data_IF_196433274384
#
_entry.id   IF_196433274384
#
_cell.length_a   1.000
_cell.length_b   1.000
_cell.length_c   1.000
_cell.angle_alpha   90.00
_cell.angle_beta   90.00
_cell.angle_gamma   90.00
#
_symmetry.space_group_name_H-M   'P 1'
#
loop_
_entity.id
_entity.type
_entity.pdbx_description
1 polymer ?
#
# COMPACT_ATOMS: atom_id res chain seq x y z
N UNK A 1 9.78 -24.52 0.25
CA UNK A 1 8.06 -24.21 -0.14
C UNK A 1 8.22 -23.34 -1.17
N UNK A 2 7.08 -24.08 -2.27
CA UNK A 2 6.47 -23.68 -3.46
C UNK A 2 5.47 -22.80 -3.18
N UNK A 3 5.41 -21.90 -3.31
CA UNK A 3 4.20 -20.34 -3.29
C UNK A 3 3.77 -20.11 -4.95
N UNK A 4 2.58 -20.40 -5.23
CA UNK A 4 1.49 -19.36 -6.38
C UNK A 4 0.92 -18.08 -5.91
N UNK A 5 2.24 -16.97 -5.57
CA UNK A 5 1.22 -15.60 -5.34
C UNK A 5 0.11 -15.58 -7.23
N UNK A 6 -0.87 -14.61 -6.64
CA UNK A 6 -2.12 -14.70 -7.55
C UNK A 6 -2.32 -13.14 -7.26
N UNK A 7 -2.76 -12.31 -8.24
CA UNK A 7 -3.17 -10.84 -8.28
C UNK A 7 -3.59 -10.46 -9.44
N UNK A 8 -4.46 -9.44 -9.79
CA UNK A 8 -4.64 -8.81 -10.99
C UNK A 8 -4.15 -8.03 -11.88
N UNK A 9 -3.36 -7.55 -11.24
CA UNK A 9 -2.18 -6.27 -11.56
C UNK A 9 -0.89 -6.47 -11.37
N UNK A 10 0.43 -6.28 -12.16
CA UNK A 10 1.59 -6.77 -11.92
C UNK A 10 2.45 -5.75 -12.32
N UNK A 11 3.67 -4.95 -11.80
CA UNK A 11 4.56 -4.93 -12.73
C UNK A 11 4.78 -5.20 -13.73
N UNK A 12 5.30 -4.96 -14.92
CA UNK A 12 5.57 -3.10 -14.69
C UNK A 12 4.19 -2.12 -15.25
N UNK A 13 3.26 -2.82 -14.97
CA UNK A 13 1.75 -1.75 -15.09
C UNK A 13 1.75 -0.67 -14.38
N UNK A 14 1.82 -1.54 -12.67
CA UNK A 14 1.20 -0.59 -11.64
C UNK A 14 2.30 -0.80 -10.46
N UNK A 15 3.23 0.29 -10.53
CA UNK A 15 4.64 0.92 -9.87
C UNK A 15 4.60 1.24 -8.42
N UNK A 16 2.94 0.95 -7.95
CA UNK A 16 2.55 1.85 -6.41
C UNK A 16 1.46 0.70 -6.06
N UNK A 17 1.57 0.79 -4.75
CA UNK A 17 0.33 -0.17 -3.79
C UNK A 17 0.41 -1.78 -4.20
N UNK A 18 -0.36 -1.92 -3.70
CA UNK A 18 -0.36 -3.43 -3.61
C UNK A 18 0.41 -4.48 -4.73
N UNK A 19 0.50 -4.38 -6.10
CA UNK A 19 1.35 -4.61 -7.11
C UNK A 19 2.84 -4.61 -6.90
N UNK A 20 3.57 -3.45 -7.05
CA UNK A 20 4.71 -3.26 -5.86
C UNK A 20 5.03 -4.39 -4.73
N UNK A 21 4.38 -4.05 -3.75
CA UNK A 21 4.16 -4.56 -2.24
C UNK A 21 4.55 -6.17 -2.24
N UNK A 22 3.59 -6.68 -3.63
CA UNK A 22 3.30 -8.26 -4.47
C UNK A 22 4.90 -8.67 -4.75
N UNK A 23 5.08 -7.89 -5.76
CA UNK A 23 6.60 -7.77 -6.44
C UNK A 23 7.48 -7.79 -5.28
N UNK A 24 7.66 -6.44 -4.46
CA UNK A 24 8.75 -6.73 -3.17
C UNK A 24 8.44 -7.86 -2.32
N UNK A 25 7.58 -8.32 -2.46
CA UNK A 25 7.82 -9.27 -1.31
C UNK A 25 7.99 -10.40 -2.23
N UNK A 26 7.79 -11.18 -3.05
CA UNK A 26 8.18 -12.08 -3.61
C UNK A 26 9.63 -12.04 -4.13
N UNK A 27 10.66 -11.01 -4.18
CA UNK A 27 11.86 -10.77 -4.00
C UNK A 27 12.13 -11.50 -2.80
N UNK A 28 12.09 -10.85 -1.96
CA UNK A 28 12.21 -11.45 -0.55
C UNK A 28 11.68 -12.60 -0.18
N UNK A 29 10.74 -12.82 -0.45
CA UNK A 29 10.61 -14.54 -0.12
C UNK A 29 11.58 -15.58 -0.92
N UNK A 30 12.37 -15.30 -2.26
CA UNK A 30 12.86 -15.87 -2.89
C UNK A 30 14.32 -15.42 -2.32
N UNK A 31 14.72 -14.27 -1.94
CA UNK A 31 16.11 -14.31 -1.26
C UNK A 31 16.26 -14.78 0.32
N UNK A 32 14.82 -15.76 0.86
CA UNK A 32 14.90 -16.67 1.61
C UNK A 32 14.55 -17.96 1.20
N UNK A 33 14.78 -18.36 0.14
CA UNK A 33 14.99 -20.27 -0.03
C UNK A 33 13.25 -20.56 -0.12
N UNK A 34 12.17 -19.34 -0.24
CA UNK A 34 10.83 -19.71 -0.79
C UNK A 34 10.79 -19.42 -2.15
N UNK A 35 10.49 -19.99 -2.89
CA UNK A 35 10.02 -20.54 -4.56
C UNK A 35 8.66 -19.86 -4.69
N UNK A 36 8.75 -18.64 -4.80
CA UNK A 36 7.56 -18.05 -5.50
C UNK A 36 7.42 -18.06 -6.94
N UNK A 37 6.02 -18.24 -7.51
CA UNK A 37 6.26 -17.40 -8.61
C UNK A 37 4.84 -16.66 -8.75
N UNK A 38 4.40 -15.88 -9.76
CA UNK A 38 3.17 -15.10 -9.90
C UNK A 38 2.78 -15.20 -11.24
N UNK A 39 1.34 -15.30 -10.79
CA UNK A 39 0.35 -15.30 -12.05
C UNK A 39 -0.54 -14.17 -11.92
N UNK A 40 -0.71 -13.44 -13.19
CA UNK A 40 -1.37 -12.32 -13.22
C UNK A 40 -2.00 -11.66 -14.54
N UNK A 41 -2.26 -10.58 -14.97
CA UNK A 41 -2.84 -10.48 -16.24
C UNK A 41 -1.83 -9.14 -16.81
N UNK A 42 -2.10 -9.05 -17.91
CA UNK A 42 -1.07 -7.87 -18.80
C UNK A 42 -2.07 -6.95 -18.57
N UNK A 43 -3.31 -6.42 -17.76
CA UNK A 43 -4.04 -5.18 -17.27
C UNK A 43 -3.86 -4.25 -16.73
N UNK A 44 -3.73 -2.95 -17.52
CA UNK A 44 -3.40 -2.02 -17.05
C UNK A 44 -4.31 -0.51 -16.47
N UNK A 45 -4.93 -0.77 -16.18
CA UNK A 45 -6.54 0.33 -16.01
C UNK A 45 -7.26 -0.50 -16.98
N UNK A 46 -7.70 0.50 -17.97
CA UNK A 46 -8.47 0.62 -18.89
C UNK A 46 -7.70 -0.56 -20.20
N UNK A 47 -6.41 0.01 -19.87
CA UNK A 47 -5.44 -0.74 -21.37
C UNK A 47 -4.84 -1.70 -20.80
N UNK A 48 -3.42 -2.35 -21.54
CA UNK A 48 -2.93 -3.53 -21.47
C UNK A 48 -1.51 -2.74 -21.57
N UNK A 49 -0.12 -3.64 -20.66
CA UNK A 49 1.21 -3.56 -21.14
C UNK A 49 1.34 -4.48 -22.30
N UNK A 50 2.17 -4.33 -22.71
CA UNK A 50 3.00 -4.77 -23.74
C UNK A 50 4.02 -5.97 -23.12
N UNK A 51 3.54 -7.04 -22.98
CA UNK A 51 4.28 -8.28 -22.19
C UNK A 51 4.02 -9.23 -22.57
N UNK A 52 5.06 -10.18 -22.84
CA UNK A 52 4.70 -11.86 -23.49
C UNK A 52 3.98 -12.26 -22.50
N UNK A 53 2.90 -12.54 -23.42
CA UNK A 53 1.15 -13.46 -22.38
C UNK A 53 1.57 -15.05 -22.56
N UNK A 54 0.87 -15.82 -22.29
CA UNK A 54 0.68 -17.13 -21.68
C UNK A 54 1.60 -18.13 -22.19
N UNK A 55 3.07 -17.34 -21.73
CA UNK A 55 4.26 -18.47 -20.92
C UNK A 55 4.57 -17.49 -19.56
N UNK A 56 5.47 -18.76 -19.14
CA UNK A 56 6.63 -17.88 -17.85
C UNK A 56 7.51 -16.87 -18.36
N UNK A 57 7.87 -16.13 -17.97
CA UNK A 57 8.89 -14.69 -18.16
C UNK A 57 9.66 -14.48 -16.71
N UNK A 58 10.75 -13.95 -16.65
CA UNK A 58 11.21 -13.65 -15.51
C UNK A 58 10.80 -12.19 -15.38
N UNK A 59 10.41 -11.36 -14.28
CA UNK A 59 10.54 -10.13 -14.25
C UNK A 59 11.50 -9.63 -12.84
N UNK A 60 12.80 -9.39 -13.10
CA UNK A 60 13.51 -8.82 -11.90
C UNK A 60 13.63 -9.99 -10.47
N UNK A 61 14.03 -11.12 -11.54
CA UNK A 61 14.45 -12.38 -10.27
C UNK A 61 13.00 -13.16 -9.83
N UNK A 62 11.91 -12.68 -10.25
CA UNK A 62 10.74 -13.48 -9.76
C UNK A 62 9.90 -13.90 -11.46
N UNK A 63 9.66 -15.26 -11.77
CA UNK A 63 9.12 -15.87 -12.61
C UNK A 63 7.53 -15.51 -12.42
N UNK A 64 7.13 -14.69 -13.67
CA UNK A 64 5.35 -14.42 -13.39
C UNK A 64 5.11 -14.60 -15.15
N UNK A 65 3.66 -15.12 -14.66
CA UNK A 65 2.89 -15.55 -16.02
C UNK A 65 1.91 -14.71 -16.23
N UNK A 66 1.72 -13.78 -17.33
CA UNK A 66 0.81 -12.83 -17.16
C UNK A 66 0.01 -13.26 -18.73
N UNK A 67 -1.96 -13.71 -17.99
CA UNK A 67 -2.56 -13.80 -18.91
C UNK A 67 -2.90 -12.89 -19.42
N UNK A 68 -3.19 -13.06 -20.92
CA UNK A 68 -3.90 -11.98 -21.71
C UNK A 68 -5.28 -11.54 -21.13
N UNK A 69 -5.39 -10.55 -20.92
CA UNK A 69 -6.94 -9.96 -20.49
C UNK A 69 -7.62 -9.93 -21.72
N UNK A 70 -9.16 -10.53 -21.15
CA UNK A 70 -10.63 -9.97 -22.09
C UNK A 70 -10.81 -8.35 -22.38
N UNK A 71 -10.98 -8.00 -22.93
CA UNK A 71 -11.53 -6.88 -24.04
C UNK A 71 -12.89 -6.56 -22.69
N UNK A 72 -12.61 -5.37 -22.59
CA UNK A 72 -14.24 -5.04 -21.81
C UNK A 72 -14.11 -5.47 -20.02
N UNK A 73 -13.53 -6.27 -19.99
CA UNK A 73 -13.12 -6.70 -18.34
C UNK A 73 -11.72 -5.99 -17.86
N UNK A 74 -11.96 -5.99 -16.60
CA UNK A 74 -11.11 -4.92 -15.45
C UNK A 74 -9.67 -6.52 -15.29
N UNK A 75 -9.69 -7.38 -15.05
CA UNK A 75 -8.87 -8.84 -14.77
C UNK A 75 -9.08 -10.32 -15.11
N UNK A 76 -10.67 -10.16 -15.92
CA UNK A 76 -10.38 -11.48 -16.44
C UNK A 76 -9.73 -12.01 -17.91
N UNK A 77 -8.92 -13.14 -17.47
CA UNK A 77 -8.11 -14.10 -18.23
C UNK A 77 -8.27 -15.29 -18.31
N UNK A 78 -8.57 -15.98 -19.19
CA UNK A 78 -8.59 -17.79 -19.72
C UNK A 78 -7.39 -18.20 -19.42
N UNK A 79 -6.17 -17.52 -19.78
CA UNK A 79 -4.40 -18.10 -19.91
C UNK A 79 -4.61 -17.98 -18.21
N UNK A 80 -4.54 -17.20 -17.57
CA UNK A 80 -4.25 -16.71 -15.95
C UNK A 80 -5.02 -17.80 -15.32
N UNK A 81 -6.52 -17.98 -15.24
CA UNK A 81 -7.05 -18.69 -15.12
C UNK A 81 -6.65 -20.45 -14.92
N UNK A 82 -6.26 -20.72 -16.70
CA UNK A 82 -5.82 -22.22 -16.81
C UNK A 82 -4.49 -22.63 -16.32
N UNK A 83 -3.26 -21.31 -16.21
CA UNK A 83 -1.84 -21.47 -15.28
C UNK A 83 -2.64 -21.61 -13.91
N UNK A 84 -3.02 -21.22 -13.34
CA UNK A 84 -3.73 -21.46 -11.99
C UNK A 84 -3.80 -22.54 -11.46
N UNK A 85 -5.16 -23.16 -12.21
CA UNK A 85 -5.55 -24.42 -12.06
C UNK A 85 -4.39 -25.81 -12.20
N UNK A 86 -3.52 -25.53 -13.25
CA UNK A 86 -2.35 -26.25 -13.96
C UNK A 86 -1.02 -25.96 -12.60
N UNK A 87 -0.71 -24.97 -12.15
CA UNK A 87 0.28 -24.36 -10.75
C UNK A 87 -0.45 -25.43 -9.29
N UNK A 88 -1.46 -24.86 -9.63
CA UNK A 88 -1.98 -25.66 -7.85
C UNK A 88 -1.71 -27.17 -7.73
N UNK A 89 -1.56 -27.52 -8.70
CA UNK A 89 -0.72 -29.21 -8.54
C UNK A 89 0.53 -29.21 -7.98
N UNK A 90 1.79 -28.26 -8.57
CA UNK A 90 2.78 -28.02 -8.00
C UNK A 90 3.50 -27.20 -6.79
N UNK A 91 2.90 -26.52 -6.17
CA UNK A 91 2.33 -25.87 -5.02
C UNK A 91 2.19 -26.14 -3.62
N UNK A 92 2.69 -25.76 -2.81
CA UNK A 92 2.62 -26.05 -0.97
C UNK A 92 1.15 -25.06 -0.81
N UNK A 93 1.11 -24.12 -1.16
CA UNK A 93 -0.15 -22.67 -0.92
C UNK A 93 0.06 -22.06 -1.95
N UNK A 94 -0.98 -21.35 -1.84
CA UNK A 94 -1.50 -20.00 -3.04
C UNK A 94 -2.10 -19.38 -2.18
N UNK A 95 -1.22 -17.82 -2.50
CA UNK A 95 -1.47 -16.85 -1.81
C UNK A 95 -2.05 -15.56 -2.92
N UNK A 96 -3.49 -15.32 -2.09
CA UNK A 96 -4.50 -14.36 -3.56
C UNK A 96 -4.55 -13.25 -3.02
N UNK A 97 -4.18 -12.30 -3.98
CA UNK A 97 -4.15 -10.69 -3.29
C UNK A 97 -5.28 -10.10 -3.76
N UNK A 98 -6.08 -9.38 -3.04
CA UNK A 98 -7.16 -8.40 -3.09
C UNK A 98 -8.06 -9.50 -3.23
N UNK A 99 -9.39 -8.36 -3.43
CA UNK A 99 -11.13 -9.82 -2.75
C UNK A 99 -11.65 -10.12 -4.26
N UNK A 100 -12.31 -8.63 -4.59
CA UNK A 100 -13.24 -9.17 -5.75
C UNK A 100 -12.75 -9.19 -6.83
N UNK A 101 -12.12 -10.38 -7.26
CA UNK A 101 -11.25 -10.64 -8.72
C UNK A 101 -11.97 -11.52 -9.09
N UNK A 102 -11.74 -11.85 -10.49
CA UNK A 102 -11.97 -13.26 -10.92
C UNK A 102 -11.47 -14.20 -10.96
N UNK A 103 -9.79 -13.84 -10.71
CA UNK A 103 -8.44 -14.73 -10.54
C UNK A 103 -9.14 -15.78 -8.76
N UNK A 104 -9.61 -14.96 -8.11
CA UNK A 104 -9.80 -15.36 -6.67
C UNK A 104 -10.71 -16.83 -6.87
N UNK A 105 -11.90 -16.72 -8.35
CA UNK A 105 -12.63 -17.72 -8.24
C UNK A 105 -11.69 -18.95 -8.94
N UNK A 106 -10.79 -18.51 -10.01
CA UNK A 106 -10.15 -19.58 -10.43
C UNK A 106 -9.42 -20.30 -8.95
N UNK A 107 -8.73 -19.80 -7.94
CA UNK A 107 -7.77 -20.10 -7.28
C UNK A 107 -8.92 -20.52 -6.02
N UNK A 108 -9.79 -19.94 -5.69
CA UNK A 108 -10.76 -21.43 -4.76
C UNK A 108 -11.53 -22.72 -6.05
N UNK A 109 -11.27 -22.51 -7.01
CA UNK A 109 -11.90 -24.17 -7.41
C UNK A 109 -10.48 -24.77 -7.87
N UNK A 110 -9.05 -24.34 -7.73
CA UNK A 110 -7.94 -24.40 -8.02
C UNK A 110 -7.53 -25.31 -6.42
N UNK A 111 -7.83 -24.60 -5.20
CA UNK A 111 -7.60 -25.14 -4.48
C UNK A 111 -8.99 -25.78 -3.35
N UNK A 112 -10.24 -26.00 -3.83
CA UNK A 112 -10.84 -27.42 -3.94
C UNK A 112 -10.38 -28.40 -4.71
N UNK A 113 -9.90 -28.44 -5.69
CA UNK A 113 -10.12 -29.40 -6.59
C UNK A 113 -8.47 -30.42 -6.56
N UNK A 114 -7.58 -29.59 -5.68
CA UNK A 114 -6.32 -30.20 -5.53
C UNK A 114 -5.90 -30.10 -4.06
N UNK A 115 -6.88 -29.72 -3.10
CA UNK A 115 -6.57 -29.67 -1.40
C UNK A 115 -5.47 -28.42 -0.79
N UNK A 116 -4.70 -27.56 -1.85
CA UNK A 116 -4.08 -26.74 -1.54
C UNK A 116 -4.57 -25.05 -0.86
N UNK A 117 -4.21 -25.12 0.40
CA UNK A 117 -4.45 -24.26 1.29
C UNK A 117 -4.26 -22.73 0.78
N UNK A 118 -5.09 -22.06 1.00
CA UNK A 118 -5.17 -20.51 0.66
C UNK A 118 -4.87 -19.42 1.40
N UNK A 119 -4.25 -18.43 1.14
CA UNK A 119 -3.83 -17.34 1.69
C UNK A 119 -4.39 -16.09 0.87
N UNK A 120 -5.56 -15.49 2.00
CA UNK A 120 -5.82 -14.52 1.41
C UNK A 120 -5.87 -13.01 1.72
N UNK A 121 -5.33 -11.71 0.60
CA UNK A 121 -4.70 -10.80 1.38
C UNK A 121 -5.91 -9.69 0.70
N UNK A 122 -6.71 -8.98 1.86
CA UNK A 122 -7.65 -8.09 1.30
C UNK A 122 -7.17 -6.74 0.54
N UNK A 123 -6.53 -6.71 1.16
CA UNK A 123 -5.90 -4.79 1.08
C UNK A 123 -6.81 -4.09 0.95
N UNK A 124 -7.83 -3.89 2.24
CA UNK A 124 -8.22 -2.83 2.38
C UNK A 124 -9.59 -2.61 1.54
N UNK A 125 -9.82 -3.90 1.26
CA UNK A 125 -11.30 -4.15 0.21
C UNK A 125 -12.13 -4.31 1.06
N UNK A 126 -12.16 -4.84 2.20
CA UNK A 126 -13.18 -4.83 3.00
C UNK A 126 -13.66 -3.74 4.13
N UNK A 127 -12.90 -2.20 3.85
CA UNK A 127 -13.13 -1.36 4.62
C UNK A 127 -14.83 -0.86 4.75
N UNK A 128 -15.75 -0.37 5.31
CA UNK A 128 -16.55 0.02 4.65
C UNK A 128 -17.36 0.71 3.60
N UNK A 129 -16.02 1.75 3.17
CA UNK A 129 -16.46 2.74 2.00
C UNK A 129 -15.75 1.63 0.95
N UNK A 130 -14.56 0.47 1.06
CA UNK A 130 -14.42 -0.09 -0.45
C UNK A 130 -16.05 -1.16 -0.30
N UNK A 131 -16.51 -1.33 0.34
CA UNK A 131 -17.98 -2.42 0.23
C UNK A 131 -18.75 -1.48 -0.39
N UNK A 132 -19.13 0.03 -0.31
CA UNK A 132 -20.04 0.81 -1.40
C UNK A 132 -19.79 0.84 -2.24
N UNK A 133 -18.52 0.81 -2.68
CA UNK A 133 -18.31 0.95 -4.01
C UNK A 133 -17.83 -0.38 -5.16
N UNK A 134 -19.26 0.20 -6.00
CA UNK A 134 -19.69 -1.19 -7.45
C UNK A 134 -20.35 -2.24 -6.99
N UNK A 135 -21.48 -2.29 -6.06
CA UNK A 135 -22.00 -3.04 -5.26
C UNK A 135 -22.90 -3.92 -6.19
N UNK A 136 -23.32 -3.77 -7.41
CA UNK A 136 -23.67 -4.93 -8.67
C UNK A 136 -22.26 -5.64 -9.01
N UNK A 137 -21.23 -5.14 -9.00
CA UNK A 137 -19.77 -6.37 -9.33
C UNK A 137 -19.84 -7.30 -7.96
N UNK A 138 -20.01 -6.54 -6.80
CA UNK A 138 -19.57 -7.87 -5.87
C UNK A 138 -20.48 -8.52 -5.84
N UNK A 139 -21.95 -8.10 -5.61
CA UNK A 139 -23.00 -9.15 -5.62
C UNK A 139 -22.87 -10.24 -6.66
N UNK A 140 -22.60 -9.92 -8.13
CA UNK A 140 -22.21 -11.11 -9.25
C UNK A 140 -21.25 -11.34 -8.73
N UNK A 141 -20.09 -11.05 -7.87
CA UNK A 141 -18.99 -11.83 -7.42
C UNK A 141 -19.06 -13.19 -6.42
N UNK A 142 -20.40 -12.50 -5.28
CA UNK A 142 -20.89 -13.29 -4.03
C UNK A 142 -21.88 -14.44 -4.88
N UNK A 143 -22.55 -14.17 -5.63
CA UNK A 143 -23.29 -15.11 -6.20
C UNK A 143 -22.80 -16.01 -6.91
N UNK A 144 -21.69 -16.17 -7.78
CA UNK A 144 -20.39 -16.80 -8.58
C UNK A 144 -19.31 -17.77 -7.78
N UNK A 145 -20.12 -17.63 -6.59
CA UNK A 145 -19.55 -18.16 -5.61
C UNK A 145 -18.04 -17.89 -4.43
N UNK A 146 -17.97 -16.43 -4.51
CA UNK A 146 -17.13 -15.50 -3.79
C UNK A 146 -17.35 -15.84 -2.46
N UNK A 147 -18.25 -16.07 -1.72
CA UNK A 147 -18.33 -16.42 -0.09
C UNK A 147 -18.08 -17.63 -0.19
N UNK A 148 -18.23 -18.56 -0.62
CA UNK A 148 -17.29 -19.77 -0.61
C UNK A 148 -15.72 -19.73 -0.49
N UNK A 149 -15.13 -18.91 -1.73
CA UNK A 149 -14.02 -18.81 -1.87
C UNK A 149 -13.15 -18.21 -0.20
N UNK A 150 -13.86 -17.06 0.53
CA UNK A 150 -13.30 -16.61 1.43
C UNK A 150 -13.75 -17.88 2.46
N UNK A 151 -14.65 -18.23 2.35
CA UNK A 151 -15.11 -19.06 3.79
C UNK A 151 -14.06 -20.23 3.80
N UNK A 152 -13.45 -20.78 2.83
CA UNK A 152 -12.22 -21.41 2.08
C UNK A 152 -11.00 -21.25 2.29
N UNK A 153 -10.86 -19.66 2.47
CA UNK A 153 -9.79 -19.62 2.81
C UNK A 153 -8.84 -20.47 4.11
N UNK A 154 -7.56 -20.26 4.11
CA UNK A 154 -6.61 -21.40 5.38
C UNK A 154 -6.85 -20.12 6.44
N UNK A 155 -6.16 -19.18 5.81
CA UNK A 155 -5.79 -17.35 6.40
C UNK A 155 -5.95 -16.46 5.63
N UNK A 156 -6.32 -15.47 6.51
CA UNK A 156 -6.23 -14.12 6.02
C UNK A 156 -4.99 -13.30 6.48
N UNK A 157 -4.02 -12.80 5.53
CA UNK A 157 -2.96 -11.93 5.84
C UNK A 157 -3.46 -10.80 5.20
N UNK A 158 -3.42 -10.01 7.02
CA UNK A 158 -3.87 -8.61 6.82
C UNK A 158 -2.72 -7.82 6.93
N UNK A 159 -2.46 -6.52 6.64
CA UNK A 159 -1.49 -5.70 7.32
C UNK A 159 -1.26 -4.22 8.27
N UNK A 160 -2.55 -4.61 8.68
CA UNK A 160 -2.87 -3.46 10.26
C UNK A 160 -3.73 -4.24 10.74
N UNK A 161 -4.03 -3.61 12.25
CA UNK A 161 -5.12 -4.61 12.94
C UNK A 161 -6.40 -3.65 12.69
N UNK A 162 -6.47 -2.84 12.48
CA UNK A 162 -7.48 -2.15 11.85
C UNK A 162 -8.25 -2.89 10.74
N UNK A 163 -7.28 -3.66 9.26
CA UNK A 163 -7.43 -4.49 8.14
C UNK A 163 -8.19 -5.64 8.92
N UNK A 164 -7.46 -6.53 10.22
CA UNK A 164 -7.85 -7.54 11.28
C UNK A 164 -9.58 -7.22 11.50
N UNK A 165 -9.63 -6.14 12.16
CA UNK A 165 -11.02 -5.85 12.60
C UNK A 165 -12.10 -5.80 11.38
N UNK A 166 -11.73 -5.43 10.31
CA UNK A 166 -12.69 -4.92 9.14
C UNK A 166 -12.80 -6.82 8.42
N UNK A 167 -11.70 -7.61 8.59
CA UNK A 167 -11.68 -9.01 8.38
C UNK A 167 -12.47 -9.80 9.61
N UNK A 168 -12.43 -9.67 10.69
CA UNK A 168 -13.52 -10.55 11.20
C UNK A 168 -15.10 -10.32 11.53
N UNK A 169 -14.81 -8.93 11.07
CA UNK A 169 -16.42 -8.09 10.75
C UNK A 169 -16.89 -9.04 9.62
N UNK A 170 -16.15 -9.45 8.35
CA UNK A 170 -16.88 -9.68 7.34
C UNK A 170 -16.82 -11.24 7.17
N UNK A 171 -15.84 -12.04 8.10
CA UNK A 171 -15.81 -13.21 7.85
C UNK A 171 -15.80 -13.68 9.26
N UNK A 172 -16.42 -14.17 10.53
CA UNK A 172 -16.24 -13.86 11.68
C UNK A 172 -15.75 -15.55 11.85
N UNK A 173 -14.64 -15.51 12.92
CA UNK A 173 -13.83 -16.69 13.16
C UNK A 173 -13.22 -17.40 12.28
N UNK A 174 -12.60 -16.58 11.64
CA UNK A 174 -11.51 -16.27 10.40
C UNK A 174 -10.16 -16.62 10.93
N UNK A 175 -9.13 -17.07 10.74
CA UNK A 175 -7.57 -17.31 11.03
C UNK A 175 -6.93 -15.70 10.00
N UNK A 176 -6.38 -15.13 10.85
CA UNK A 176 -5.28 -13.68 10.59
C UNK A 176 -4.06 -13.69 11.12
N UNK A 177 -3.28 -13.77 9.84
CA UNK A 177 -2.05 -13.59 9.90
C UNK A 177 -1.66 -12.14 9.75
N UNK A 178 -0.52 -11.16 10.97
CA UNK A 178 -0.54 -9.91 10.57
C UNK A 178 0.67 -9.54 10.60
N UNK A 179 0.81 -9.45 8.84
CA UNK A 179 2.33 -8.95 8.31
C UNK A 179 2.30 -7.55 7.75
N UNK A 180 2.81 -7.01 7.94
CA UNK A 180 2.82 -5.39 7.17
C UNK A 180 3.28 -5.30 5.89
N UNK A 181 3.05 -4.50 5.42
CA UNK A 181 3.64 -3.71 4.41
C UNK A 181 5.25 -3.66 4.47
N UNK A 182 5.90 -3.94 3.48
CA UNK A 182 7.43 -3.59 3.32
C UNK A 182 7.97 -2.29 3.05
N UNK A 183 9.03 -1.96 3.41
CA UNK A 183 9.58 -0.69 3.20
C UNK A 183 11.14 -0.73 2.52
N UNK A 184 11.30 -0.02 1.51
CA UNK A 184 12.77 0.03 1.48
C UNK A 184 13.72 0.88 2.16
N UNK A 185 14.63 0.90 3.10
CA UNK A 185 15.24 1.59 3.74
C UNK A 185 16.46 1.95 2.82
N UNK A 186 16.49 3.55 2.59
CA UNK A 186 17.59 3.83 1.91
C UNK A 186 18.95 3.74 2.74
N UNK A 187 20.09 3.47 1.97
CA UNK A 187 21.40 3.53 2.55
C UNK A 187 21.50 5.27 3.13
N UNK A 188 22.82 5.48 4.08
CA UNK A 188 23.30 6.49 4.33
C UNK A 188 23.72 7.13 3.00
N UNK A 189 24.29 7.04 2.35
CA UNK A 189 24.86 7.57 1.06
C UNK A 189 23.85 7.92 -0.07
N UNK A 190 22.70 6.96 0.12
CA UNK A 190 21.67 7.65 -0.79
C UNK A 190 21.07 8.26 -0.20
N UNK A 191 20.53 8.44 0.98
CA UNK A 191 20.15 9.58 1.84
C UNK A 191 20.81 10.53 1.51
N UNK A 192 22.20 11.17 1.49
CA UNK A 192 23.40 11.76 1.51
C UNK A 192 23.19 12.55 0.37
N UNK A 193 23.16 11.73 -0.89
CA UNK A 193 22.78 11.92 -2.04
C UNK A 193 21.97 13.01 -2.67
N UNK A 194 20.61 12.54 -1.87
CA UNK A 194 19.20 13.16 -2.24
C UNK A 194 19.47 14.58 -1.67
N UNK A 195 20.03 14.91 -0.44
CA UNK A 195 19.99 15.88 0.33
C UNK A 195 20.66 16.88 0.00
N UNK A 196 21.90 16.80 -0.83
CA UNK A 196 22.62 17.89 -1.17
C UNK A 196 22.57 19.39 -1.72
N UNK A 197 21.53 19.66 -1.86
CA UNK A 197 21.00 21.21 -1.44
C UNK A 197 20.32 21.62 -0.25
N UNK A 198 20.69 22.14 0.24
CA UNK A 198 20.07 22.88 1.09
C UNK A 198 18.93 23.77 0.46
N UNK A 199 17.56 23.69 0.80
CA UNK A 199 16.62 24.64 0.19
C UNK A 199 16.55 25.68 1.61
N UNK A 200 16.46 27.05 1.98
CA UNK A 200 16.53 28.02 2.37
C UNK A 200 15.27 27.98 3.17
N UNK A 201 13.96 26.92 2.67
CA UNK A 201 12.81 27.03 2.37
C UNK A 201 12.33 25.45 3.02
N UNK A 202 11.40 25.94 4.25
CA UNK A 202 11.05 24.57 5.08
C UNK A 202 9.98 23.73 4.16
N UNK A 203 9.61 22.59 3.95
CA UNK A 203 8.89 21.88 3.13
C UNK A 203 7.87 20.97 4.22
N UNK A 204 6.75 21.21 4.11
CA UNK A 204 5.81 19.97 4.49
C UNK A 204 5.14 19.34 3.21
N UNK A 205 5.38 17.93 2.89
CA UNK A 205 5.30 17.04 2.30
C UNK A 205 3.87 16.90 2.29
N UNK A 206 2.98 16.93 1.65
CA UNK A 206 1.51 15.78 1.09
C UNK A 206 2.17 14.67 -0.14
N UNK A 207 2.29 13.49 0.38
CA UNK A 207 2.15 12.51 -0.91
C UNK A 207 1.43 11.09 -1.03
N UNK A 208 0.53 11.33 -1.97
CA UNK A 208 -0.45 10.66 -2.33
C UNK A 208 -1.24 10.84 -3.72
N UNK A 209 -2.49 9.70 -3.85
CA UNK A 209 -3.39 10.62 -4.65
C UNK A 209 -4.48 11.88 -4.11
N UNK A 210 -4.64 12.77 -5.11
CA UNK A 210 -5.44 13.43 -4.96
C UNK A 210 -7.03 13.24 -4.67
N UNK A 211 -7.67 12.78 -3.47
CA UNK A 211 -9.07 12.27 -3.57
C UNK A 211 -9.66 12.27 -2.42
N UNK A 212 -10.90 12.51 -2.40
CA UNK A 212 -11.65 13.14 -1.05
C UNK A 212 -11.19 12.24 0.28
N UNK A 213 -11.19 10.67 -0.04
CA UNK A 213 -10.66 10.06 0.54
C UNK A 213 -9.39 10.58 1.95
N UNK A 214 -8.51 11.50 0.87
CA UNK A 214 -6.63 11.40 1.46
C UNK A 214 -7.57 12.77 2.30
N UNK A 215 -8.33 13.85 2.39
CA UNK A 215 -8.33 14.64 2.65
C UNK A 215 -7.73 16.20 3.03
N UNK A 216 -7.65 15.66 1.51
CA UNK A 216 -6.49 17.14 1.08
C UNK A 216 -6.99 18.49 1.10
N UNK A 217 -8.01 18.84 1.07
CA UNK A 217 -8.70 19.93 1.00
C UNK A 217 -8.84 20.85 2.29
N UNK A 218 -9.26 19.64 3.63
CA UNK A 218 -8.89 20.22 5.03
C UNK A 218 -7.52 20.67 5.10
N UNK A 219 -6.17 19.46 4.63
CA UNK A 219 -5.70 20.06 4.78
C UNK A 219 -5.10 21.82 4.05
N UNK A 220 -5.42 21.88 3.35
CA UNK A 220 -5.34 23.32 2.73
C UNK A 220 -6.05 24.49 3.15
N UNK A 221 -7.14 24.12 3.63
CA UNK A 221 -7.48 24.53 4.75
C UNK A 221 -6.42 25.01 6.57
N UNK A 222 -6.24 24.00 6.91
CA UNK A 222 -5.55 24.07 7.77
C UNK A 222 -4.13 24.84 7.55
N UNK A 223 -3.46 24.58 6.35
CA UNK A 223 -2.46 25.53 5.82
C UNK A 223 -2.28 26.78 6.09
N UNK A 224 -4.39 27.61 5.74
CA UNK A 224 -3.70 29.04 5.63
C UNK A 224 -3.99 29.59 7.07
N UNK A 225 -3.80 28.91 8.00
CA UNK A 225 -3.46 29.56 8.81
C UNK A 225 -2.44 28.91 9.54
N UNK A 226 -1.82 28.19 9.10
CA UNK A 226 -0.21 27.99 9.37
C UNK A 226 1.02 29.01 8.38
N UNK A 227 0.93 29.03 7.30
CA UNK A 227 1.05 29.86 6.38
C UNK A 227 1.50 31.30 6.79
N UNK A 228 0.26 31.86 6.92
CA UNK A 228 0.70 33.25 7.68
C UNK A 228 1.51 33.27 9.01
N UNK A 229 2.09 32.12 9.88
CA UNK A 229 3.17 32.64 10.82
C UNK A 229 3.95 31.78 10.27
N UNK A 230 4.04 31.17 9.04
CA UNK A 230 5.78 30.44 8.62
C UNK A 230 5.73 31.06 7.18
N UNK A 231 6.14 32.18 7.03
CA UNK A 231 5.95 33.04 5.45
C UNK A 231 7.01 31.91 3.94
N UNK A 232 8.14 31.41 5.06
CA UNK A 232 9.35 30.65 4.28
C UNK A 232 9.19 29.46 4.04
N UNK A 233 7.80 28.47 4.33
CA UNK A 233 7.66 27.60 4.02
C UNK A 233 6.63 27.24 3.32
N UNK A 234 6.94 26.03 2.72
CA UNK A 234 5.93 25.47 1.24
C UNK A 234 5.12 24.71 1.85
N UNK A 235 4.00 24.11 1.39
CA UNK A 235 2.98 22.92 1.68
C UNK A 235 3.43 22.12 0.10
N UNK A 236 4.05 21.19 0.06
CA UNK A 236 3.81 20.40 -1.26
C UNK A 236 2.91 19.09 -1.42
N UNK A 237 2.20 19.28 -2.52
CA UNK A 237 1.03 18.25 -2.32
C UNK A 237 1.50 17.51 -3.90
N UNK A 238 2.16 16.52 -3.78
CA UNK A 238 2.39 15.42 -4.97
C UNK A 238 1.59 13.99 -4.66
N UNK A 239 1.10 13.79 -6.16
CA UNK A 239 0.66 12.43 -6.43
C UNK A 239 -0.46 12.97 -7.66
N UNK A 240 -0.82 11.78 -8.36
CA UNK A 240 -1.79 11.81 -9.18
C UNK A 240 -3.16 12.35 -8.71
N UNK A 241 -4.24 13.22 -9.93
CA UNK A 241 -5.08 13.47 -10.04
C UNK A 241 -5.88 12.38 -9.42
N UNK A 242 -7.20 12.00 -9.00
CA UNK A 242 -7.66 10.54 -8.78
C UNK A 242 -9.38 11.33 -8.81
N UNK A 243 -10.15 11.02 -9.70
CA UNK A 243 -11.31 11.57 -10.11
C UNK A 243 -11.85 13.22 -10.32
N UNK A 244 -11.15 13.87 -10.83
CA UNK A 244 -10.85 15.31 -11.10
C UNK A 244 -11.20 16.15 -9.78
N UNK A 245 -10.75 15.40 -8.11
CA UNK A 245 -10.25 16.03 -7.09
C UNK A 245 -9.59 17.22 -6.90
N UNK A 246 -8.14 17.35 -7.70
CA UNK A 246 -7.36 18.36 -7.89
C UNK A 246 -8.20 19.59 -8.14
N UNK A 247 -8.82 19.65 -9.02
CA UNK A 247 -9.73 21.20 -9.28
C UNK A 247 -10.36 21.51 -8.55
N UNK A 248 -10.80 21.51 -7.53
CA UNK A 248 -11.70 21.07 -6.08
C UNK A 248 -10.40 21.33 -5.15
N UNK A 249 -9.41 21.05 -5.47
CA UNK A 249 -7.99 21.63 -4.14
C UNK A 249 -7.37 22.95 -4.85
N UNK A 250 -7.63 22.69 -6.12
CA UNK A 250 -7.07 24.16 -6.97
C UNK A 250 -8.25 25.52 -6.25
N UNK A 251 -9.49 25.14 -6.64
CA UNK A 251 -10.20 26.59 -6.40
C UNK A 251 -9.89 26.52 -5.21
N UNK A 252 -10.19 25.66 -3.52
CA UNK A 252 -9.38 26.21 -2.38
C UNK A 252 -8.09 26.58 -2.02
N UNK A 253 -7.06 26.80 -2.81
CA UNK A 253 -5.67 27.31 -2.73
C UNK A 253 -6.62 28.49 -3.37
N UNK A 254 -7.18 28.92 -4.07
CA UNK A 254 -7.25 30.02 -4.64
C UNK A 254 -7.86 30.95 -4.06
N UNK A 255 -9.26 30.40 -3.27
CA UNK A 255 -10.04 31.30 -2.25
C UNK A 255 -9.29 31.59 -0.85
N UNK A 256 -8.50 30.57 -0.57
CA UNK A 256 -7.83 31.22 0.39
C UNK A 256 -6.14 31.50 0.84
N UNK A 257 -6.03 32.05 -1.20
CA UNK A 257 -5.34 32.95 -1.12
C UNK A 257 -3.69 32.47 -1.12
N UNK A 258 -3.59 30.99 -1.28
CA UNK A 258 -2.57 30.15 -1.16
C UNK A 258 -1.78 30.07 -2.14
N UNK A 259 -2.02 30.28 -3.29
CA UNK A 259 -0.79 30.12 -4.63
C UNK A 259 0.31 30.06 -4.53
N UNK A 260 0.94 31.21 -3.52
CA UNK A 260 2.61 31.45 -3.44
C UNK A 260 3.39 30.32 -2.26
N UNK A 261 2.17 30.04 -1.97
CA UNK A 261 2.85 29.11 -0.48
C UNK A 261 2.14 27.23 -0.50
N UNK A 262 1.55 27.43 -1.49
CA UNK A 262 0.77 25.65 -1.84
C UNK A 262 1.59 24.94 -3.03
N UNK A 263 2.30 24.05 -3.44
CA UNK A 263 2.89 23.77 -4.91
C UNK A 263 1.81 22.20 -5.27
N UNK A 264 1.36 22.23 -6.05
CA UNK A 264 1.06 20.73 -6.36
C UNK A 264 1.86 20.51 -7.31
N UNK A 265 2.87 19.36 -7.62
CA UNK A 265 3.84 19.08 -7.80
C UNK A 265 2.78 17.97 -8.91
N UNK A 266 2.09 17.01 -8.72
CA UNK A 266 1.54 16.22 -9.83
C UNK A 266 2.18 15.02 -9.63
N UNK A 267 2.02 14.19 -10.26
CA UNK A 267 2.95 12.83 -10.16
C UNK A 267 4.40 12.70 -10.34
N UNK A 268 5.01 12.26 -9.23
CA UNK A 268 6.03 12.19 -8.70
C UNK A 268 7.10 10.79 -8.19
N UNK A 269 8.17 10.47 -9.35
CA UNK A 269 8.19 8.73 -9.35
C UNK A 269 10.02 9.02 -8.99
N UNK A 270 10.58 7.72 -8.47
CA UNK A 270 12.38 7.81 -8.82
C UNK A 270 12.30 8.51 -7.96
N UNK A 271 14.06 8.74 -8.17
CA UNK A 271 14.78 9.95 -7.57
C UNK A 271 14.13 11.17 -7.06
N UNK A 272 13.27 11.68 -7.85
CA UNK A 272 12.63 12.83 -7.74
C UNK A 272 11.20 12.73 -6.19
N UNK A 273 11.12 11.76 -6.22
CA UNK A 273 10.19 11.42 -4.98
C UNK A 273 11.42 10.99 -3.65
N UNK A 274 12.32 10.63 -4.00
CA UNK A 274 13.61 10.46 -2.89
C UNK A 274 13.82 11.90 -2.25
N UNK A 275 14.00 12.78 -3.52
CA UNK A 275 14.58 13.97 -3.45
C UNK A 275 13.48 15.03 -2.21
N UNK A 276 11.96 15.26 -2.73
CA UNK A 276 10.95 15.45 -1.90
C UNK A 276 10.81 15.00 -0.56
N UNK A 277 11.33 13.83 -0.54
CA UNK A 277 11.04 12.99 1.16
C UNK A 277 12.36 13.56 2.06
N UNK A 278 13.92 13.35 1.45
CA UNK A 278 14.72 14.02 2.02
C UNK A 278 15.06 15.77 2.34
N UNK A 279 13.82 16.63 1.56
CA UNK A 279 13.81 17.73 1.78
C UNK A 279 12.80 17.93 2.52
N UNK A 280 11.71 17.14 3.12
CA UNK A 280 10.53 17.66 3.95
C UNK A 280 10.99 17.84 5.39
N UNK A 281 10.40 19.13 6.07
CA UNK A 281 10.56 19.06 7.52
C UNK A 281 9.55 17.57 8.09
N UNK A 282 8.31 17.61 7.38
CA UNK A 282 7.47 16.16 8.05
C UNK A 282 6.75 16.48 6.63
N UNK A 283 6.60 14.52 6.69
CA UNK A 283 5.25 14.18 6.17
C UNK A 283 4.04 14.39 6.28
N UNK A 284 2.83 14.63 5.91
CA UNK A 284 0.87 14.65 6.70
C UNK A 284 0.48 13.63 5.64
N UNK A 285 -0.03 12.84 6.40
CA UNK A 285 -1.05 11.63 5.64
C UNK A 285 -2.57 12.05 6.47
N UNK A 286 -2.94 12.95 6.30
CA UNK A 286 -4.45 13.20 6.59
C UNK A 286 -6.00 12.36 6.19
N UNK A 287 -5.56 11.30 5.86
CA UNK A 287 -6.77 10.75 5.25
C UNK A 287 -7.47 9.80 6.31
N UNK A 288 -8.80 9.82 5.87
CA UNK A 288 -9.83 9.47 6.16
C UNK A 288 -10.28 7.96 6.71
N UNK A 289 -9.51 7.21 6.02
CA UNK A 289 -8.99 5.86 6.13
C UNK A 289 -8.13 5.56 5.41
N UNK A 290 -6.99 4.43 5.87
CA UNK A 290 -6.18 3.75 5.22
C UNK A 290 -6.13 2.50 5.16
N UNK A 291 -5.46 1.81 4.83
CA UNK A 291 -5.31 -0.04 4.56
C UNK A 291 -3.71 -0.01 5.56
N UNK A 292 -3.16 0.46 5.08
CA UNK A 292 -1.49 0.75 5.68
C UNK A 292 -0.89 2.28 5.69
N UNK A 293 -1.10 2.89 4.59
CA UNK A 293 -0.21 4.12 3.99
C UNK A 293 1.06 3.66 4.00
N UNK A 294 2.07 3.24 2.82
CA UNK A 294 3.19 3.04 2.37
C UNK A 294 4.34 4.28 2.46
N UNK A 295 3.19 5.28 2.41
CA UNK A 295 4.12 7.29 2.17
C UNK A 295 4.69 7.11 3.55
N UNK A 296 3.97 6.85 4.56
CA UNK A 296 4.51 7.12 6.17
C UNK A 296 5.62 6.07 5.98
N UNK A 297 5.79 4.90 5.63
CA UNK A 297 6.41 3.95 6.36
C UNK A 297 7.96 4.53 5.15
N UNK A 298 7.79 5.03 4.36
CA UNK A 298 8.57 5.84 3.20
C UNK A 298 9.36 7.01 3.78
N UNK A 299 8.28 7.83 4.37
CA UNK A 299 9.08 9.56 5.17
C UNK A 299 9.94 8.62 6.55
N UNK A 300 9.49 7.76 7.20
CA UNK A 300 10.09 7.47 8.51
C UNK A 300 11.59 6.90 7.64
N UNK A 301 11.77 5.83 7.21
CA UNK A 301 12.98 5.15 6.59
C UNK A 301 13.38 6.28 5.64
N UNK A 302 13.14 7.34 5.44
CA UNK A 302 13.78 8.99 5.06
C UNK A 302 14.17 9.67 5.98
N UNK A 303 14.29 9.23 7.69
CA UNK A 303 14.27 9.91 8.68
C UNK A 303 13.52 11.30 8.72
N UNK A 304 11.82 10.99 8.29
CA UNK A 304 11.09 11.70 8.45
C UNK A 304 10.05 12.42 9.00
N UNK A 305 9.98 12.67 10.11
CA UNK A 305 8.67 12.73 10.82
C UNK A 305 7.16 12.58 10.28
N UNK A 306 6.17 11.98 10.82
CA UNK A 306 5.11 12.16 10.07
C UNK A 306 3.95 12.50 11.29
N UNK A 307 3.21 13.19 10.07
CA UNK A 307 1.83 13.38 10.82
C UNK A 307 0.72 12.84 9.87
N UNK A 308 0.16 11.86 11.15
CA UNK A 308 -0.72 10.86 10.36
C UNK A 308 -1.92 10.94 11.01
N UNK A 309 -3.31 10.79 10.73
CA UNK A 309 -4.43 10.82 10.95
C UNK A 309 -4.78 9.45 11.89
N UNK A 310 -5.75 9.50 12.95
CA UNK A 310 -6.24 8.23 13.63
C UNK A 310 -7.09 7.26 12.39
N UNK A 311 -7.60 7.78 11.35
CA UNK A 311 -7.96 7.02 9.88
C UNK A 311 -6.79 6.06 9.52
N UNK A 312 -5.38 6.22 9.95
CA UNK A 312 -4.10 5.48 9.47
C UNK A 312 -3.93 4.62 10.86
N UNK A 313 -3.32 3.17 10.48
CA UNK A 313 -2.99 2.18 11.19
C UNK A 313 -1.71 2.61 12.01
N UNK A 314 -0.96 4.24 12.25
CA UNK A 314 0.29 4.60 12.57
C UNK A 314 0.23 5.17 14.16
N UNK A 315 -0.50 4.84 14.75
CA UNK A 315 -0.35 5.19 16.23
C UNK A 315 0.92 5.21 16.94
N UNK A 316 1.06 3.94 16.11
CA UNK A 316 2.65 3.90 17.02
C UNK A 316 3.77 5.05 16.60
N UNK A 317 3.33 5.97 15.67
CA UNK A 317 4.16 7.63 15.16
C UNK A 317 4.41 8.36 16.81
N UNK A 318 3.14 8.34 17.46
CA UNK A 318 3.40 8.62 19.03
C UNK A 318 4.05 8.03 20.07
N UNK A 319 3.74 6.77 20.30
CA UNK A 319 4.69 5.85 20.95
C UNK A 319 5.86 5.77 21.06
N UNK A 320 6.81 5.69 20.03
CA UNK A 320 7.72 5.78 19.63
C UNK A 320 8.48 7.51 19.26
N UNK A 321 7.55 8.53 19.57
CA UNK A 321 7.88 9.70 19.21
C UNK A 321 8.34 10.18 17.69
N UNK A 322 8.25 9.45 17.01
CA UNK A 322 8.50 10.03 15.73
C UNK A 322 8.00 10.46 14.79
N UNK A 323 6.76 11.33 15.13
CA UNK A 323 5.92 11.75 14.79
C UNK A 323 4.55 12.11 15.65
N UNK A 324 3.29 12.38 15.10
CA UNK A 324 1.91 13.14 15.48
C UNK A 324 0.83 11.66 14.81
N UNK A 325 0.15 11.26 15.42
CA UNK A 325 -1.13 10.85 15.38
C UNK A 325 -2.59 11.55 15.80
N UNK A 326 -3.12 11.75 15.56
CA UNK A 326 -4.17 12.80 15.43
C UNK A 326 -5.79 12.84 14.87
N UNK A 327 -6.74 13.30 14.91
CA UNK A 327 -7.78 13.46 14.70
C UNK A 327 -7.82 13.94 12.67
N UNK A 328 -8.57 13.67 11.81
CA UNK A 328 -8.19 14.64 10.39
C UNK A 328 -9.32 15.58 10.24
N UNK A 329 -8.95 16.38 11.32
CA UNK A 329 -10.00 17.75 11.80
C UNK A 329 -9.01 18.92 11.00
N UNK A 330 -9.71 20.00 10.79
CA UNK A 330 -8.47 21.49 10.13
C UNK A 330 -7.51 22.00 11.01
N UNK A 331 -8.64 21.83 12.25
CA UNK A 331 -8.16 22.26 13.88
C UNK A 331 -6.02 21.62 14.24
N UNK A 332 -6.95 20.43 14.45
CA UNK A 332 -5.87 19.35 14.79
C UNK A 332 -4.55 19.09 13.66
N UNK A 333 -5.04 19.26 12.45
CA UNK A 333 -3.95 19.28 11.34
C UNK A 333 -3.08 20.88 11.49
N UNK A 334 -3.46 21.88 11.63
CA UNK A 334 -3.18 23.03 11.74
C UNK A 334 -1.89 22.73 13.18
N UNK A 335 -2.29 22.38 14.17
CA UNK A 335 -1.69 22.94 15.24
C UNK A 335 -0.53 21.72 15.17
N UNK A 336 -0.90 20.08 14.77
CA UNK A 336 -0.02 19.30 14.33
C UNK A 336 1.36 19.57 13.27
N UNK A 337 0.55 20.64 12.54
CA UNK A 337 2.08 21.28 11.43
C UNK A 337 2.96 22.43 12.30
N UNK A 338 1.81 23.19 12.67
CA UNK A 338 2.62 24.31 13.87
C UNK A 338 4.00 24.00 14.79
N UNK A 339 3.57 23.01 15.73
CA UNK A 339 4.30 21.87 15.82
C UNK A 339 5.50 21.47 15.45
N UNK A 340 5.44 20.67 14.31
CA UNK A 340 6.04 20.36 13.68
C UNK A 340 7.17 21.09 13.14
N UNK A 341 6.82 22.02 12.76
CA UNK A 341 7.95 23.30 12.11
C UNK A 341 8.51 24.32 13.25
N UNK A 342 7.27 24.10 14.68
CA UNK A 342 8.27 24.76 15.80
C UNK A 342 9.45 23.96 16.30
N UNK A 343 9.30 22.55 16.32
CA UNK A 343 10.72 21.82 16.91
C UNK A 343 11.88 22.17 16.24
N UNK A 344 12.34 22.37 17.24
CA UNK A 344 13.42 22.62 16.63
C UNK A 344 14.77 21.55 15.88
N UNK A 345 15.85 21.47 15.15
CA UNK A 345 16.33 20.77 14.18
C UNK A 345 16.76 19.59 14.84
N UNK A 346 17.51 19.85 15.50
CA UNK A 346 18.40 18.94 16.41
C UNK A 346 17.04 17.55 17.00
N UNK A 347 16.04 18.24 17.30
CA UNK A 347 14.92 17.02 18.01
C UNK A 347 14.36 16.33 16.85
N UNK A 348 13.92 17.19 15.57
CA UNK A 348 13.74 16.79 14.25
C UNK A 348 14.26 15.51 14.15
N UNK A 349 15.58 16.27 13.93
CA UNK A 349 16.55 14.74 13.68
C UNK A 349 16.66 13.64 13.97
N UNK A 350 16.57 13.55 15.71
CA UNK A 350 16.08 12.41 16.38
C UNK A 350 14.64 11.88 16.65
N UNK A 351 13.58 12.66 16.43
CA UNK A 351 12.39 12.02 15.63
C UNK A 351 12.74 11.17 14.46
N UNK A 352 13.38 11.51 13.46
CA UNK A 352 13.69 11.01 12.23
C UNK A 352 14.41 9.84 12.12
N UNK A 353 15.41 9.71 12.69
CA UNK A 353 16.15 8.83 13.76
C UNK A 353 15.81 7.19 14.28
N UNK A 354 14.49 7.67 15.08
CA UNK A 354 13.48 6.85 16.01
C UNK A 354 12.87 6.05 14.78
N UNK A 355 12.14 7.12 13.78
CA UNK A 355 11.40 6.52 12.92
C UNK A 355 12.08 5.57 12.08
N UNK A 356 13.39 5.87 11.63
CA UNK A 356 14.11 4.57 10.73
C UNK A 356 14.58 3.67 11.17
N UNK A 357 14.81 3.63 12.62
CA UNK A 357 15.22 2.60 13.17
C UNK A 357 13.94 1.56 13.37
N UNK A 358 12.65 2.39 13.61
CA UNK A 358 11.32 1.26 13.83
C UNK A 358 11.16 0.79 12.30
N UNK A 359 11.40 1.17 11.02
CA UNK A 359 11.34 0.47 9.53
C UNK A 359 12.25 0.05 9.26
N UNK A 360 13.50 0.13 10.04
CA UNK A 360 14.81 -1.25 10.05
C UNK A 360 14.30 -2.69 10.90
N UNK A 361 13.58 -2.13 11.98
CA UNK A 361 13.08 -3.63 12.83
C UNK A 361 12.21 -4.10 12.40
N UNK A 362 10.83 -3.45 12.04
CA UNK A 362 9.77 -4.23 11.89
C UNK A 362 9.32 -4.61 10.53
N UNK A 363 9.74 -2.84 9.29
CA UNK A 363 8.57 -2.94 8.17
C UNK A 363 9.79 -3.21 7.04
N UNK A 364 11.39 -3.57 7.46
CA UNK A 364 12.65 -4.26 6.08
C UNK A 364 11.80 -5.36 5.54
N UNK A 365 12.17 -5.17 4.22
CA UNK A 365 11.72 -6.48 3.21
C UNK A 365 12.09 -7.55 3.88
N UNK A 366 13.41 -8.03 4.73
CA UNK A 366 14.01 -9.11 5.21
C UNK A 366 12.97 -9.63 6.56
N UNK A 367 12.32 -8.49 7.20
CA UNK A 367 11.68 -8.71 8.35
C UNK A 367 10.59 -9.48 7.44
N UNK A 368 9.83 -8.80 6.95
CA UNK A 368 8.20 -8.50 6.29
C UNK A 368 8.44 -10.01 5.45
N UNK A 369 9.40 -10.78 4.88
CA UNK A 369 9.22 -11.70 4.56
C UNK A 369 9.71 -12.68 4.97
N UNK A 370 10.46 -12.58 6.46
CA UNK A 370 10.36 -13.52 7.70
C UNK A 370 9.01 -13.73 7.98
N UNK A 371 8.67 -13.10 8.84
CA UNK A 371 7.01 -13.06 8.82
C UNK A 371 5.78 -13.37 8.23
N UNK A 372 6.16 -13.31 6.72
CA UNK A 372 5.21 -14.04 5.66
C UNK A 372 5.88 -15.67 5.43
N UNK A 373 6.78 -16.01 5.76
CA UNK A 373 7.38 -17.29 5.62
C UNK A 373 6.81 -18.34 6.45
N UNK A 374 6.99 -17.45 7.92
CA UNK A 374 5.97 -18.04 9.17
C UNK A 374 4.55 -18.08 8.94
N UNK A 375 4.02 -17.33 8.78
CA UNK A 375 2.36 -17.33 8.50
C UNK A 375 2.49 -18.62 6.93
N UNK A 376 3.12 -18.77 6.46
CA UNK A 376 3.04 -19.71 5.28
C UNK A 376 3.05 -21.44 5.81
N UNK A 377 4.36 -20.90 6.61
CA UNK A 377 4.94 -22.42 7.32
C UNK A 377 3.40 -22.89 8.28
N UNK A 378 3.29 -21.95 8.99
CA UNK A 378 1.98 -22.00 9.82
C UNK A 378 0.62 -22.82 9.43
N UNK A 379 0.53 -22.39 7.88
CA UNK A 379 -0.74 -22.03 7.38
C UNK A 379 -0.77 -24.02 6.48
N UNK A 380 0.65 -24.35 6.38
CA UNK A 380 1.10 -25.84 5.50
C UNK A 380 0.94 -26.66 6.49
N UNK A 381 1.52 -26.38 7.86
CA UNK A 381 1.95 -27.25 8.69
C UNK A 381 0.39 -27.42 9.60
N UNK A 382 -0.51 -26.81 9.65
CA UNK A 382 -2.10 -27.12 9.97
C UNK A 382 -2.93 -27.41 9.19
N UNK A 383 -2.58 -28.03 7.85
CA UNK A 383 -3.29 -28.57 6.89
C UNK A 383 -4.19 -29.40 7.54
N UNK A 384 -5.52 -29.03 7.99
CA UNK A 384 -6.61 -30.39 8.25
C UNK A 384 -6.57 -30.33 6.43
N UNK A 385 -6.40 -32.00 6.74
CA UNK A 385 -6.68 -33.40 5.58
C UNK A 385 -8.34 -33.44 5.43
N UNK A 386 -9.04 -32.62 4.64
CA UNK A 386 -10.61 -33.08 4.45
C UNK A 386 -10.69 -34.54 4.97
N UNK A 387 -11.31 -34.72 5.91
CA UNK A 387 -12.06 -36.34 6.01
C UNK A 387 -13.03 -36.28 4.70
#
# INVERSE_FOLDING_TARGET
>A
MRVLHVIGVYPPAAMSGPPEQVHRLARGLRASDVDVRVVTTNANGRDTIDVPTGRWIEFEGVPVYYGRRLPGTDHLSWGAWRAIVREAANVDLIHATGMFSWTNLAVAAASRRRGVPVVVSPRGSLDQDALLFSPRKKALYFRLGGSRALKGAAAFHVTSEMERVHVEAFVPGSRTGLVPNGVAVPSDDDLARWTIVPSAEATVLYLGRVHPKKNVIPLVRAWASVAARHPTTKLVIAGPDDHGHRTEVERVIASERLDASVILAGRVLGDDKHKLLARACCLILPSLTENFGNVVAEALAHRVPVIASTGTPWGGLRDRECGWWIQPTVDELAAAIDDALATEPAARAAMGERGRRWMIEEFSWPRVARGMSDLYADVVSNRRVPR
#
